data_IF_271622468477
#
_entry.id   IF_271622468477
#
_cell.length_a   1.000
_cell.length_b   1.000
_cell.length_c   1.000
_cell.angle_alpha   90.00
_cell.angle_beta   90.00
_cell.angle_gamma   90.00
#
_symmetry.space_group_name_H-M   'P 1'
#
loop_
_entity.id
_entity.type
_entity.pdbx_description
1 polymer ?
#
# COMPACT_ATOMS: atom_id res chain seq x y z
N UNK A 1 -8.65 21.79 -1.21
CA UNK A 1 -8.43 21.03 -2.42
C UNK A 1 -8.95 19.85 -2.01
N UNK A 2 -9.01 18.78 -2.56
CA UNK A 2 -9.42 17.57 -2.50
C UNK A 2 -9.09 16.15 -2.29
N UNK A 3 -9.35 15.13 -1.37
CA UNK A 3 -8.81 14.44 -1.53
C UNK A 3 -9.68 12.63 -2.62
N UNK A 4 -8.93 12.15 -3.62
CA UNK A 4 -9.17 11.38 -4.46
C UNK A 4 -9.51 9.98 -4.02
N UNK A 5 -10.23 9.43 -4.25
CA UNK A 5 -10.67 7.83 -3.79
C UNK A 5 -10.89 7.00 -4.68
N UNK A 6 -9.93 6.36 -4.98
CA UNK A 6 -10.62 5.50 -6.09
C UNK A 6 -10.95 4.40 -5.75
N UNK A 7 -11.22 3.23 -6.13
CA UNK A 7 -11.93 1.95 -5.64
C UNK A 7 -12.46 1.11 -7.14
N UNK A 8 -12.90 0.33 -7.18
CA UNK A 8 -13.84 -0.61 -8.39
C UNK A 8 -14.38 -1.91 -7.82
N UNK A 9 -15.71 -2.06 -8.56
CA UNK A 9 -16.27 -3.64 -8.44
C UNK A 9 -15.70 -4.75 -8.53
N UNK A 10 -14.35 -4.89 -9.59
CA UNK A 10 -13.67 -5.56 -9.70
C UNK A 10 -12.73 -5.95 -8.85
N UNK A 11 -12.62 -5.27 -7.44
CA UNK A 11 -12.06 -5.73 -6.28
C UNK A 11 -12.97 -6.99 -5.33
N UNK A 12 -13.94 -7.20 -5.73
CA UNK A 12 -15.01 -7.70 -5.10
C UNK A 12 -14.75 -9.39 -6.21
N UNK A 13 -14.14 -9.00 -7.39
CA UNK A 13 -14.10 -10.39 -8.48
C UNK A 13 -13.06 -11.36 -7.91
N UNK A 14 -12.13 -10.32 -7.03
CA UNK A 14 -10.91 -11.17 -6.43
C UNK A 14 -11.24 -12.06 -4.88
N UNK A 15 -11.69 -13.26 -5.69
CA UNK A 15 -12.50 -14.25 -4.62
C UNK A 15 -11.38 -15.14 -4.45
N UNK A 16 -11.05 -15.55 -3.22
CA UNK A 16 -10.69 -16.56 -2.58
C UNK A 16 -11.02 -17.95 -1.97
N UNK A 17 -10.40 -18.69 -1.49
CA UNK A 17 -10.36 -20.05 -0.74
C UNK A 17 -11.73 -19.15 0.20
N UNK A 18 -12.97 -20.42 1.08
CA UNK A 18 -13.39 -19.99 1.94
C UNK A 18 -12.65 -19.81 3.14
N UNK A 19 -12.58 -19.10 3.98
CA UNK A 19 -11.64 -18.83 5.45
C UNK A 19 -10.35 -18.42 4.72
N UNK A 20 -10.40 -17.66 3.83
CA UNK A 20 -8.94 -17.08 3.79
C UNK A 20 -9.05 -16.09 4.05
N UNK A 21 -8.35 -14.87 4.67
CA UNK A 21 -8.29 -13.37 5.33
C UNK A 21 -8.51 -12.28 4.79
N UNK A 22 -7.70 -12.75 3.71
CA UNK A 22 -7.94 -11.52 2.48
C UNK A 22 -8.53 -12.10 1.64
N UNK A 23 -10.42 -11.61 2.41
CA UNK A 23 -11.76 -11.92 2.05
C UNK A 23 -12.25 -10.68 1.07
N UNK A 24 -13.01 -11.29 -0.17
CA UNK A 24 -14.02 -9.98 -0.55
C UNK A 24 -14.75 -9.07 1.07
N UNK A 25 -15.03 -9.57 2.22
CA UNK A 25 -15.88 -8.67 3.05
C UNK A 25 -15.05 -7.57 3.27
N UNK A 26 -13.70 -7.88 2.88
CA UNK A 26 -12.77 -6.37 3.29
C UNK A 26 -12.82 -5.22 2.54
N UNK A 27 -13.20 -5.22 1.54
CA UNK A 27 -13.75 -4.31 0.65
C UNK A 27 -15.38 -3.71 1.37
N UNK A 28 -16.24 -4.82 1.74
CA UNK A 28 -17.62 -4.54 1.97
C UNK A 28 -17.53 -3.74 2.89
N UNK A 29 -16.20 -4.45 4.06
CA UNK A 29 -16.06 -2.94 5.66
C UNK A 29 -15.66 -1.73 4.85
N UNK A 30 -14.73 -1.64 4.04
CA UNK A 30 -14.28 -0.69 3.32
C UNK A 30 -15.14 0.07 2.88
N UNK A 31 -16.00 -0.02 1.98
CA UNK A 31 -17.49 0.69 1.34
C UNK A 31 -18.32 0.91 2.55
N UNK A 32 -18.67 0.44 3.61
CA UNK A 32 -19.85 0.84 4.60
C UNK A 32 -19.06 1.90 5.37
N UNK A 33 -17.89 1.84 5.61
CA UNK A 33 -16.80 2.81 6.51
C UNK A 33 -16.76 4.41 5.56
N UNK A 34 -17.26 3.83 4.45
CA UNK A 34 -16.19 5.09 3.40
C UNK A 34 -18.13 5.49 3.18
N UNK A 35 -19.04 5.01 3.63
CA UNK A 35 -20.69 5.43 3.03
C UNK A 35 -21.14 6.75 4.01
N UNK A 36 -20.55 6.99 4.99
CA UNK A 36 -20.78 7.70 5.95
C UNK A 36 -20.75 9.19 5.70
N UNK A 37 -21.96 10.36 5.75
CA UNK A 37 -21.69 11.65 5.20
C UNK A 37 -20.63 12.07 5.36
N UNK A 38 -19.55 12.10 6.68
CA UNK A 38 -18.89 12.50 6.46
C UNK A 38 -17.50 12.52 5.32
N UNK A 39 -17.86 11.56 4.63
CA UNK A 39 -17.19 10.92 3.68
C UNK A 39 -17.53 11.88 2.00
N UNK A 40 -18.53 12.57 2.02
CA UNK A 40 -19.28 12.91 1.04
C UNK A 40 -18.09 13.95 0.29
N UNK A 41 -17.56 14.38 0.77
CA UNK A 41 -16.49 15.53 0.43
C UNK A 41 -15.07 15.05 -0.69
N UNK A 42 -14.89 13.62 -0.82
CA UNK A 42 -13.93 12.65 -1.06
C UNK A 42 -14.49 12.67 -3.09
N UNK A 43 -13.61 13.01 -3.56
CA UNK A 43 -13.85 12.91 -5.14
C UNK A 43 -13.65 11.35 -5.67
N UNK A 44 -14.68 10.74 -5.79
CA UNK A 44 -14.63 9.31 -6.54
C UNK A 44 -14.17 9.12 -7.71
N UNK A 45 -13.53 8.26 -7.58
CA UNK A 45 -13.36 7.86 -9.37
C UNK A 45 -13.32 6.24 -9.45
N UNK A 46 -13.33 5.96 -10.65
CA UNK A 46 -13.04 4.47 -10.45
C UNK A 46 -11.69 4.16 -10.76
N UNK A 47 -11.33 2.76 -10.28
CA UNK A 47 -9.77 2.40 -10.66
C UNK A 47 -9.72 1.55 -12.03
N UNK A 48 -9.79 2.26 -13.01
CA UNK A 48 -9.23 1.92 -14.17
C UNK A 48 -8.37 0.86 -14.02
N UNK A 49 -8.06 -0.23 -15.32
CA UNK A 49 -7.37 -1.10 -16.02
C UNK A 49 -5.88 -0.74 -15.83
N UNK A 50 -4.75 -0.97 -15.79
CA UNK A 50 -3.29 -0.17 -16.35
C UNK A 50 -3.03 -0.78 -17.60
N UNK A 51 -2.73 -0.77 -18.14
CA UNK A 51 -2.16 -1.26 -19.64
C UNK A 51 -0.82 -1.75 -19.17
N UNK A 52 -0.62 -3.21 -19.51
CA UNK A 52 0.43 -4.08 -19.31
C UNK A 52 1.61 -3.62 -18.89
N UNK A 53 2.06 -2.54 -19.99
CA UNK A 53 3.32 -1.45 -19.82
C UNK A 53 3.64 -1.48 -18.41
N UNK A 54 2.70 -0.64 -17.34
CA UNK A 54 3.05 -0.23 -16.33
C UNK A 54 3.71 -0.90 -15.24
N UNK A 55 3.18 -2.24 -15.41
CA UNK A 55 3.30 -3.49 -14.60
C UNK A 55 4.75 -3.86 -14.90
N UNK A 56 5.36 -3.88 -16.35
CA UNK A 56 6.74 -3.88 -16.80
C UNK A 56 7.76 -2.72 -16.09
N UNK A 57 7.34 -2.08 -15.31
CA UNK A 57 8.23 -0.93 -14.86
C UNK A 57 8.96 -1.31 -13.82
N UNK A 58 8.37 -3.10 -13.03
CA UNK A 58 8.98 -3.31 -11.66
C UNK A 58 8.72 -4.88 -12.22
N UNK A 59 8.07 -5.70 -13.08
CA UNK A 59 8.18 -7.18 -13.09
C UNK A 59 8.77 -7.10 -14.47
N UNK A 60 9.09 -8.56 -14.53
CA UNK A 60 9.70 -8.77 -16.43
C UNK A 60 8.35 -9.28 -17.31
N UNK A 61 8.81 -9.50 -18.58
CA UNK A 61 7.34 -9.91 -19.23
C UNK A 61 7.26 -11.25 -18.51
N UNK A 62 7.96 -12.17 -18.42
CA UNK A 62 8.01 -13.48 -17.71
C UNK A 62 7.03 -13.88 -16.77
N UNK A 63 7.03 -12.60 -16.03
CA UNK A 63 6.42 -12.76 -14.86
C UNK A 63 5.23 -12.37 -14.88
N UNK A 64 4.81 -11.23 -15.37
CA UNK A 64 3.38 -10.62 -15.58
C UNK A 64 2.52 -12.05 -16.53
N UNK A 65 3.66 -12.90 -17.61
CA UNK A 65 3.07 -13.94 -18.42
C UNK A 65 2.44 -15.32 -17.58
N UNK A 66 3.13 -15.15 -16.64
CA UNK A 66 3.20 -16.36 -15.35
C UNK A 66 1.88 -16.05 -14.81
N UNK A 67 2.02 -14.97 -14.03
CA UNK A 67 0.22 -14.54 -13.26
C UNK A 67 -0.64 -14.45 -14.40
N UNK A 68 -0.51 -13.82 -15.57
CA UNK A 68 -1.46 -13.83 -16.51
C UNK A 68 -2.40 -15.76 -16.58
N UNK A 69 -1.58 -16.19 -17.09
CA UNK A 69 -1.44 -17.66 -17.13
C UNK A 69 -2.26 -18.39 -16.07
N UNK A 70 -2.01 -17.84 -14.84
CA UNK A 70 -2.04 -18.73 -13.55
C UNK A 70 -3.73 -18.24 -13.48
N UNK A 71 -4.44 -17.54 -14.04
CA UNK A 71 -5.75 -16.85 -13.79
C UNK A 71 -6.51 -18.24 -14.21
N UNK A 72 -7.23 -19.01 -13.52
CA UNK A 72 -8.28 -20.17 -13.73
C UNK A 72 -9.40 -19.82 -14.62
N UNK A 73 -10.31 -20.45 -15.14
CA UNK A 73 -11.43 -20.17 -16.05
C UNK A 73 -12.80 -20.36 -14.85
N UNK A 74 -12.31 -21.59 -14.17
CA UNK A 74 -13.65 -21.39 -12.78
C UNK A 74 -12.32 -21.37 -11.23
N UNK A 75 -13.00 -21.36 -10.24
CA UNK A 75 -12.46 -21.96 -9.34
C UNK A 75 -11.24 -21.33 -8.17
N UNK A 76 -10.19 -21.86 -8.28
CA UNK A 76 -8.82 -20.96 -7.55
C UNK A 76 -8.13 -21.99 -8.06
N UNK A 77 -6.62 -21.01 -8.97
CA UNK A 77 -5.38 -21.12 -8.79
C UNK A 77 -4.70 -21.14 -7.62
N UNK A 78 -3.90 -22.24 -6.76
CA UNK A 78 -2.77 -21.70 -5.66
C UNK A 78 -1.44 -21.01 -6.11
N UNK A 79 -0.58 -19.95 -6.21
CA UNK A 79 1.17 -19.52 -6.67
C UNK A 79 1.93 -19.83 -5.99
N UNK A 80 1.05 -20.05 -4.08
CA UNK A 80 2.18 -20.18 -3.57
C UNK A 80 1.60 -20.55 -1.99
N UNK A 81 2.09 -20.74 -1.10
CA UNK A 81 1.56 -21.14 0.35
C UNK A 81 0.07 -20.58 0.86
N UNK A 82 -0.27 -19.54 0.06
CA UNK A 82 -1.15 -18.32 1.03
C UNK A 82 -1.75 -17.31 -0.28
N UNK A 83 -1.39 -17.63 -1.44
CA UNK A 83 -1.64 -16.73 -2.66
C UNK A 83 -2.26 -17.49 -3.40
N UNK A 84 -3.69 -16.38 -4.00
CA UNK A 84 -4.80 -17.66 -5.09
C UNK A 84 -4.73 -16.83 -5.41
N UNK A 85 -5.82 -17.24 -7.18
CA UNK A 85 -5.83 -16.57 -7.76
C UNK A 85 -7.71 -17.37 -8.34
N UNK A 86 -8.64 -16.17 -8.55
CA UNK A 86 -9.64 -16.38 -9.23
C UNK A 86 -10.02 -15.76 -10.63
N UNK A 87 -11.10 -16.52 -11.18
CA UNK A 87 -11.34 -15.98 -13.05
C UNK A 87 -10.94 -14.23 -12.79
N UNK A 88 -11.32 -13.44 -11.93
CA UNK A 88 -11.42 -11.90 -11.33
C UNK A 88 -9.77 -11.07 -11.27
N UNK A 89 -9.43 -11.80 -10.82
CA UNK A 89 -7.92 -11.56 -9.74
C UNK A 89 -7.26 -10.81 -10.80
N UNK A 90 -7.07 -11.54 -11.98
CA UNK A 90 -5.95 -10.36 -13.16
C UNK A 90 -6.52 -9.08 -13.41
N UNK A 91 -7.96 -8.85 -14.15
CA UNK A 91 -8.02 -7.72 -13.73
C UNK A 91 -8.19 -7.19 -12.52
N UNK A 92 -8.71 -7.57 -11.51
CA UNK A 92 -8.36 -6.51 -10.14
C UNK A 92 -7.23 -6.31 -9.54
N UNK A 93 -6.22 -7.04 -10.29
CA UNK A 93 -4.70 -6.67 -10.05
C UNK A 93 -4.47 -5.72 -10.86
N UNK A 94 -4.99 -5.66 -12.26
CA UNK A 94 -4.68 -4.61 -13.40
C UNK A 94 -5.27 -3.02 -12.98
N UNK A 95 -6.52 -3.21 -12.23
CA UNK A 95 -7.10 -2.09 -11.53
C UNK A 95 -6.48 -1.47 -10.30
N UNK A 96 -5.86 -2.08 -10.07
CA UNK A 96 -4.81 -1.65 -8.64
C UNK A 96 -3.86 -1.16 -8.84
N UNK A 97 -2.94 -1.78 -10.16
CA UNK A 97 -1.85 -0.86 -10.64
C UNK A 97 -2.55 0.54 -11.06
N UNK A 98 -3.11 0.07 -11.88
CA UNK A 98 -3.55 1.40 -13.17
C UNK A 98 -4.59 2.42 -11.82
N UNK A 99 -5.17 2.15 -11.17
CA UNK A 99 -6.10 3.31 -10.07
C UNK A 99 -4.31 4.02 -9.62
N UNK A 100 -3.40 2.67 -8.98
CA UNK A 100 -2.13 3.53 -8.25
C UNK A 100 -1.62 4.36 -8.87
N UNK A 101 -1.19 4.55 -10.76
CA UNK A 101 -0.77 5.52 -11.09
C UNK A 101 -1.69 6.47 -11.36
N UNK A 102 -2.94 6.19 -11.62
CA UNK A 102 -4.00 7.46 -11.70
C UNK A 102 -4.08 8.26 -10.68
N UNK A 103 -3.50 7.64 -9.43
CA UNK A 103 -3.38 8.60 -8.28
C UNK A 103 -2.19 9.27 -8.13
N UNK A 104 -1.27 8.38 -8.67
CA UNK A 104 0.20 9.47 -8.45
C UNK A 104 0.16 10.67 -9.78
N UNK A 105 -0.30 10.19 -10.50
CA UNK A 105 -0.97 11.45 -12.47
C UNK A 105 -1.76 12.07 -11.88
N UNK A 106 -2.80 12.42 -10.94
CA UNK A 106 -3.69 12.84 -10.72
C UNK A 106 -3.22 14.18 -9.00
N UNK A 107 -2.14 13.59 -8.69
CA UNK A 107 -1.42 14.33 -7.58
C UNK A 107 -0.45 15.40 -7.86
N UNK A 108 0.39 14.49 -9.47
CA UNK A 108 1.35 15.72 -9.77
C UNK A 108 0.77 16.17 -10.53
N UNK A 109 -0.25 16.20 -11.55
CA UNK A 109 -0.66 17.50 -12.36
C UNK A 109 -1.37 18.57 -11.36
N UNK A 110 -1.52 18.70 -10.13
CA UNK A 110 -2.22 19.60 -9.58
C UNK A 110 -3.71 19.14 -9.53
N UNK A 111 -4.40 17.96 -9.59
CA UNK A 111 -5.68 17.98 -10.29
C UNK A 111 -6.23 17.77 -8.85
N UNK A 112 -5.58 17.25 -7.68
CA UNK A 112 -5.78 16.15 -6.30
C UNK A 112 -4.36 16.65 -5.50
N UNK A 113 -4.74 16.99 -4.07
CA UNK A 113 -3.70 16.99 -3.20
C UNK A 113 -3.03 16.01 -2.75
N UNK A 114 -4.22 15.05 -2.58
CA UNK A 114 -3.87 13.67 -2.10
C UNK A 114 -4.10 12.54 -2.69
N UNK A 115 -4.68 11.09 -2.57
CA UNK A 115 -5.51 10.26 -2.51
C UNK A 115 -5.45 8.83 -1.96
N UNK A 116 -6.10 8.33 -1.92
CA UNK A 116 -6.75 6.68 -1.71
C UNK A 116 -7.05 6.23 -2.42
N UNK A 117 -6.39 5.21 -2.53
CA UNK A 117 -6.65 3.45 -3.46
C UNK A 117 -6.98 2.44 -2.45
N UNK A 118 -8.40 2.22 -2.38
CA UNK A 118 -8.77 1.11 -1.93
C UNK A 118 -9.25 -0.23 -3.23
N UNK A 119 -8.53 -1.02 -3.25
CA UNK A 119 -8.35 -2.02 -4.08
C UNK A 119 -7.81 -3.49 -3.72
N UNK A 120 -7.99 -4.31 -4.03
CA UNK A 120 -7.82 -5.89 -3.71
C UNK A 120 -7.10 -6.24 -5.31
N UNK A 121 -6.26 -7.17 -5.55
CA UNK A 121 -5.49 -7.55 -4.43
C UNK A 121 -4.08 -6.92 -3.81
N UNK A 122 -4.01 -6.51 -2.62
CA UNK A 122 -2.73 -5.63 -2.13
C UNK A 122 -1.43 -6.32 -3.39
N UNK A 123 -0.42 -5.14 -2.72
CA UNK A 123 0.93 -5.29 -3.46
C UNK A 123 2.24 -5.58 -2.90
N UNK A 124 2.31 -4.78 -1.75
CA UNK A 124 3.62 -4.77 -1.09
C UNK A 124 4.60 -6.05 -0.96
N UNK A 125 3.94 -7.22 -0.98
CA UNK A 125 5.01 -8.57 -0.84
C UNK A 125 5.15 -8.74 -2.18
N UNK A 126 4.60 -8.47 -3.36
CA UNK A 126 4.97 -8.68 -4.64
C UNK A 126 6.84 -8.63 -5.01
N UNK A 127 7.47 -9.81 -5.03
CA UNK A 127 8.90 -9.52 -5.82
C UNK A 127 8.82 -9.26 -7.25
N UNK A 128 10.26 -9.42 -7.57
CA UNK A 128 10.22 -8.99 -9.08
C UNK A 128 10.10 -9.80 -9.70
N UNK A 129 9.94 -11.51 -9.42
CA UNK A 129 9.38 -12.35 -10.09
C UNK A 129 8.49 -13.58 -9.20
N UNK A 130 8.01 -13.20 -7.87
CA UNK A 130 7.45 -13.81 -6.83
C UNK A 130 6.35 -13.19 -6.66
N UNK A 131 5.35 -13.65 -6.70
CA UNK A 131 3.73 -13.61 -6.72
C UNK A 131 4.24 -14.16 -4.88
N UNK A 132 3.58 -13.52 -3.92
CA UNK A 132 3.44 -13.92 -2.30
C UNK A 132 3.21 -12.97 -1.12
N UNK A 133 2.52 -13.49 -0.52
CA UNK A 133 1.49 -13.08 0.96
C UNK A 133 0.36 -12.19 0.03
N UNK A 134 -0.50 -13.04 -0.40
CA UNK A 134 -1.49 -12.46 -1.46
C UNK A 134 -1.45 -11.29 -2.29
N UNK A 135 -0.38 -11.03 -2.90
CA UNK A 135 0.23 -10.06 -3.51
C UNK A 135 0.41 -10.41 -4.93
N UNK A 136 0.07 -10.08 -6.03
CA UNK A 136 0.48 -10.18 -7.15
C UNK A 136 1.24 -9.07 -7.94
N UNK A 137 0.83 -7.88 -7.54
CA UNK A 137 1.73 -6.95 -8.74
C UNK A 137 2.13 -6.20 -7.49
N UNK A 138 3.57 -5.48 -7.42
CA UNK A 138 3.77 -4.56 -6.79
C UNK A 138 3.51 -3.00 -6.74
N UNK A 139 2.18 -3.30 -6.21
CA UNK A 139 1.18 -1.23 -6.53
C UNK A 139 1.96 -0.72 -6.56
N UNK A 140 2.49 -0.61 -5.06
CA UNK A 140 3.07 1.09 -4.67
C UNK A 140 4.56 1.21 -5.21
N UNK A 141 5.34 -0.17 -5.79
CA UNK A 141 6.80 0.19 -6.28
C UNK A 141 6.23 0.17 -7.84
N UNK A 142 5.27 -0.05 -8.37
CA UNK A 142 5.30 0.53 -9.48
C UNK A 142 4.50 2.32 -9.82
N UNK A 143 3.51 2.09 -8.74
CA UNK A 143 3.27 3.97 -8.48
C UNK A 143 4.77 4.95 -8.72
N UNK A 144 5.70 4.19 -7.41
CA UNK A 144 6.79 4.70 -7.65
C UNK A 144 7.81 5.11 -8.67
N UNK A 145 7.72 3.78 -9.63
CA UNK A 145 8.10 3.88 -11.18
C UNK A 145 7.39 4.57 -11.86
N UNK A 146 6.36 4.86 -12.00
CA UNK A 146 5.50 5.63 -12.79
C UNK A 146 5.80 7.54 -12.23
N UNK A 147 6.23 7.85 -11.07
CA UNK A 147 6.19 8.87 -10.64
C UNK A 147 8.19 9.17 -11.15
N UNK A 148 8.78 8.48 -11.04
CA UNK A 148 10.15 8.61 -11.30
C UNK A 148 10.23 8.94 -12.39
N UNK A 149 9.83 7.41 -13.92
CA UNK A 149 10.29 7.45 -15.04
C UNK A 149 9.35 8.13 -15.95
N UNK A 150 8.27 8.18 -15.56
CA UNK A 150 7.30 9.53 -16.79
C UNK A 150 7.23 10.40 -15.94
N UNK A 151 6.66 10.70 -14.73
CA UNK A 151 6.82 12.31 -14.74
C UNK A 151 8.18 13.13 -13.90
N UNK A 152 9.54 12.18 -14.25
CA UNK A 152 10.66 12.56 -14.09
C UNK A 152 10.96 12.88 -12.40
N UNK A 153 10.28 12.75 -11.33
CA UNK A 153 10.72 12.83 -10.62
C UNK A 153 12.18 12.47 -10.04
N UNK A 154 13.13 13.06 -9.57
CA UNK A 154 14.50 12.91 -8.48
C UNK A 154 14.00 11.77 -7.09
N UNK A 155 13.49 12.29 -6.55
CA UNK A 155 13.09 11.50 -5.53
C UNK A 155 11.71 11.28 -5.06
N UNK A 156 11.24 9.50 -4.52
CA UNK A 156 10.17 9.29 -4.28
C UNK A 156 10.55 8.37 -2.88
N UNK A 157 9.30 8.98 -1.74
CA UNK A 157 9.73 8.31 -0.29
C UNK A 157 8.33 6.93 -0.55
N UNK A 158 8.08 5.98 -0.30
CA UNK A 158 7.25 4.76 -0.02
C UNK A 158 7.16 4.59 1.63
N UNK A 159 6.27 4.95 2.13
CA UNK A 159 6.67 4.12 3.74
C UNK A 159 4.99 3.37 4.13
N UNK A 160 6.04 2.28 4.30
CA UNK A 160 4.71 1.15 4.48
C UNK A 160 4.99 0.93 6.02
N UNK A 161 3.16 0.71 6.70
CA UNK A 161 2.98 0.54 7.84
C UNK A 161 2.24 -0.67 8.17
N UNK A 162 1.95 -1.73 7.03
CA UNK A 162 1.36 -2.74 7.79
C UNK A 162 2.19 -3.82 8.00
N UNK A 163 1.36 -4.59 8.85
CA UNK A 163 1.89 -5.05 9.88
C UNK A 163 3.29 -6.09 9.65
N UNK A 164 3.62 -6.45 8.16
CA UNK A 164 4.24 -7.47 7.65
C UNK A 164 5.50 -6.48 6.58
N UNK A 165 6.53 -7.17 7.21
CA UNK A 165 7.71 -6.66 6.25
C UNK A 165 6.92 -6.94 4.49
N UNK A 166 7.10 -5.26 3.57
CA UNK A 166 7.11 -5.06 2.55
C UNK A 166 7.86 -5.30 1.71
N UNK A 167 8.44 -6.68 1.71
CA UNK A 167 9.93 -6.95 0.95
C UNK A 167 9.41 -7.49 -0.71
N UNK A 168 8.77 -7.30 -1.16
CA UNK A 168 8.52 -7.05 -2.49
C UNK A 168 8.87 -5.24 -2.96
N UNK A 169 8.15 -4.58 -2.01
CA UNK A 169 8.68 -3.02 -2.49
C UNK A 169 10.19 -3.26 -2.12
N UNK A 170 10.30 -3.72 -1.07
CA UNK A 170 12.15 -3.70 -0.83
C UNK A 170 13.03 -4.15 -2.08
N UNK A 171 12.61 -4.83 -2.62
CA UNK A 171 13.34 -6.19 -3.83
C UNK A 171 13.14 -5.21 -4.94
N UNK A 172 11.89 -4.66 -5.41
CA UNK A 172 11.70 -3.90 -6.45
C UNK A 172 12.14 -2.91 -6.56
N UNK A 173 12.80 -2.17 -5.20
CA UNK A 173 13.60 -0.56 -5.10
C UNK A 173 15.21 -0.70 -4.23
N UNK A 174 15.13 -1.97 -4.56
CA UNK A 174 16.70 -2.25 -3.83
C UNK A 174 17.97 -1.88 -4.64
N UNK A 175 17.87 -1.59 -5.84
CA UNK A 175 18.81 -0.36 -6.69
C UNK A 175 18.58 0.40 -7.12
N UNK A 176 17.32 1.60 -6.63
CA UNK A 176 16.65 2.42 -7.22
C UNK A 176 17.02 3.30 -6.10
N UNK A 177 18.11 3.95 -6.51
CA UNK A 177 18.76 5.44 -5.38
C UNK A 177 17.67 6.67 -5.38
N UNK A 178 17.01 6.73 -6.24
CA UNK A 178 15.86 7.97 -6.36
C UNK A 178 14.74 7.52 -5.04
N UNK A 179 14.73 6.36 -4.79
CA UNK A 179 13.64 5.98 -3.82
C UNK A 179 14.06 5.63 -2.85
N UNK A 180 13.35 6.21 -1.72
CA UNK A 180 13.47 5.86 -0.20
C UNK A 180 12.24 4.90 0.23
N UNK A 181 12.55 3.69 1.05
CA UNK A 181 11.82 2.46 1.10
C UNK A 181 11.65 2.60 3.43
N UNK A 182 10.77 2.98 3.47
CA UNK A 182 10.59 2.33 5.32
C UNK A 182 9.30 1.61 5.33
N UNK A 183 10.05 0.58 6.17
CA UNK A 183 9.18 -0.20 6.87
C UNK A 183 8.65 -0.14 8.19
N UNK A 184 7.81 -0.06 8.69
CA UNK A 184 7.90 -0.73 9.83
C UNK A 184 6.70 -2.46 10.16
N UNK A 185 7.57 -2.98 10.58
CA UNK A 185 6.66 -4.57 10.21
C UNK A 185 6.93 -5.21 11.95
N UNK A 186 6.18 -5.68 12.10
CA UNK A 186 6.48 -6.84 13.28
C UNK A 186 7.38 -7.59 13.01
N UNK A 187 8.68 -8.49 13.81
CA UNK A 187 9.85 -9.40 13.72
C UNK A 187 9.72 -9.87 14.70
N UNK A 188 9.73 -11.11 15.32
CA UNK A 188 9.45 -12.27 13.71
C UNK A 188 8.22 -12.40 13.58
N UNK A 189 8.09 -12.61 12.30
CA UNK A 189 6.25 -12.51 11.58
C UNK A 189 6.95 -12.98 9.92
N UNK A 190 5.49 -13.62 9.49
CA UNK A 190 5.70 -13.11 7.98
C UNK A 190 6.20 -12.37 7.51
N UNK A 191 7.25 -12.34 6.27
CA UNK A 191 7.52 -13.11 5.30
C UNK A 191 9.40 -13.88 6.26
N UNK A 192 9.83 -13.35 7.31
CA UNK A 192 10.85 -13.50 8.04
C UNK A 192 12.09 -12.61 7.35
N UNK A 193 11.86 -11.93 6.53
CA UNK A 193 12.66 -11.10 6.57
C UNK A 193 12.42 -9.53 7.02
N UNK A 194 13.42 -8.23 6.51
CA UNK A 194 12.93 -7.12 7.03
C UNK A 194 14.12 -6.88 8.31
N UNK A 195 15.58 -7.29 8.42
CA UNK A 195 16.21 -6.77 8.93
C UNK A 195 16.43 -5.88 9.01
N UNK A 196 17.20 -4.39 10.21
CA UNK A 196 17.77 -3.43 10.36
C UNK A 196 18.99 -3.17 9.42
N UNK A 197 19.60 -4.48 9.07
CA UNK A 197 20.62 -4.59 8.03
C UNK A 197 20.60 -4.35 6.79
N UNK A 198 19.31 -4.75 6.42
CA UNK A 198 18.84 -4.99 4.84
C UNK A 198 18.70 -3.28 4.39
N UNK A 199 19.80 -2.62 4.01
CA UNK A 199 19.91 -1.54 3.57
C UNK A 199 19.63 -0.68 1.87
N UNK A 200 19.27 -1.40 1.51
CA UNK A 200 19.40 -1.66 -0.51
C UNK A 200 21.02 -0.95 -0.53
N UNK A 201 21.04 -1.41 -1.86
CA UNK A 201 22.47 -0.59 -2.46
C UNK A 201 22.75 0.17 -2.48
N UNK A 202 22.08 1.16 -1.82
CA UNK A 202 22.08 2.66 -1.91
C UNK A 202 21.89 3.77 -0.60
N UNK A 203 21.86 2.77 0.31
CA UNK A 203 21.31 3.14 1.97
C UNK A 203 19.60 3.62 1.95
N UNK A 204 19.09 3.09 0.85
CA UNK A 204 17.77 3.85 0.72
C UNK A 204 16.29 3.22 1.30
N UNK A 205 17.12 1.84 1.69
CA UNK A 205 16.23 0.93 2.51
C UNK A 205 16.11 1.46 3.88
N UNK A 206 14.85 1.01 5.08
CA UNK A 206 14.77 1.86 6.07
C UNK A 206 13.63 0.53 6.91
N UNK A 207 14.23 -0.35 7.59
CA UNK A 207 13.58 -1.23 8.04
C UNK A 207 13.93 -1.19 9.42
N UNK A 208 12.14 -1.22 9.89
CA UNK A 208 12.00 -0.57 11.55
C UNK A 208 11.29 -1.54 11.93
N UNK A 209 12.42 -3.08 12.43
CA UNK A 209 11.39 -4.37 13.05
C UNK A 209 10.56 -4.04 14.23
N UNK A 210 9.72 -4.19 14.63
CA UNK A 210 8.75 -3.85 15.78
C UNK A 210 8.92 -5.03 16.57
N UNK A 211 8.96 -5.17 18.18
CA UNK A 211 8.20 -6.31 18.77
C UNK A 211 7.06 -7.02 18.63
N UNK A 212 6.78 -7.64 18.83
CA UNK A 212 5.03 -8.38 19.43
C UNK A 212 4.61 -7.72 20.44
N UNK A 213 3.58 -6.96 20.69
CA UNK A 213 2.53 -6.25 21.37
C UNK A 213 3.09 -4.86 21.37
N UNK A 214 3.86 -4.22 20.71
CA UNK A 214 4.67 -3.04 20.32
C UNK A 214 3.16 -2.44 20.08
N UNK A 215 3.21 -1.22 20.94
CA UNK A 215 1.96 -0.48 20.89
C UNK A 215 1.88 0.88 20.35
N UNK A 216 1.14 1.85 20.17
CA UNK A 216 1.17 3.11 19.63
C UNK A 216 2.33 3.86 20.07
N UNK A 217 2.77 4.13 20.88
CA UNK A 217 4.04 5.18 21.81
C UNK A 217 5.39 4.56 21.28
N UNK A 218 5.53 3.07 21.20
CA UNK A 218 7.01 2.76 20.89
C UNK A 218 6.65 2.75 19.54
N UNK A 219 5.70 3.01 18.79
CA UNK A 219 5.65 2.86 16.95
C UNK A 219 5.89 4.34 16.81
N UNK A 220 5.57 5.01 17.83
CA UNK A 220 5.71 6.96 16.88
C UNK A 220 7.31 7.17 17.33
N UNK A 221 7.69 6.25 18.32
CA UNK A 221 9.22 6.87 18.59
C UNK A 221 10.10 6.14 17.79
N UNK A 222 9.77 5.33 16.60
CA UNK A 222 10.44 4.44 15.92
C UNK A 222 10.71 5.44 14.57
N UNK A 223 9.20 5.59 14.07
CA UNK A 223 8.71 6.29 13.02
C UNK A 223 9.38 8.33 13.03
N UNK A 224 9.19 8.46 14.15
CA UNK A 224 9.73 10.05 14.25
C UNK A 224 11.24 10.07 14.02
N UNK A 225 11.51 8.90 14.23
CA UNK A 225 13.36 9.24 13.57
C UNK A 225 13.19 8.85 11.94
N UNK A 226 12.73 7.73 11.87
CA UNK A 226 12.49 7.46 10.04
C UNK A 226 11.99 8.81 9.56
N UNK A 227 10.57 9.46 9.92
CA UNK A 227 10.62 10.95 9.32
C UNK A 227 11.53 11.94 9.00
N UNK A 228 12.13 12.14 9.86
CA UNK A 228 13.50 13.10 9.71
C UNK A 228 14.25 12.27 8.53
N UNK A 229 14.39 10.96 8.89
CA UNK A 229 15.58 10.73 7.58
C UNK A 229 14.52 10.56 6.46
N UNK A 230 13.57 10.76 5.94
CA UNK A 230 12.73 11.04 4.56
C UNK A 230 12.42 12.74 4.61
N UNK A 231 12.81 13.53 5.29
CA UNK A 231 12.90 14.78 5.47
C UNK A 231 14.05 15.21 4.74
N UNK A 232 15.37 14.71 5.65
CA UNK A 232 16.60 14.50 5.20
C UNK A 232 16.76 14.00 3.47
N UNK A 233 15.45 13.33 3.17
CA UNK A 233 16.07 12.82 1.42
C UNK A 233 15.22 13.70 0.83
N UNK A 234 14.32 14.71 1.31
CA UNK A 234 13.67 15.78 0.31
C UNK A 234 12.75 15.24 -0.66
N UNK A 235 11.93 13.87 -0.35
CA UNK A 235 10.95 13.12 -1.86
C UNK A 235 10.25 14.42 -2.35
N UNK A 236 9.88 14.28 -3.50
CA UNK A 236 8.94 15.14 -4.14
C UNK A 236 7.62 14.59 -4.51
N UNK A 237 7.32 13.13 -3.53
CA UNK A 237 5.65 12.73 -3.39
C UNK A 237 6.57 11.87 -2.65
N UNK A 238 5.42 11.43 -1.61
CA UNK A 238 4.96 10.22 -0.14
C UNK A 238 4.04 9.22 -1.46
N UNK A 239 4.55 8.10 -1.32
CA UNK A 239 3.62 6.89 -1.24
C UNK A 239 2.94 6.54 -0.21
N UNK A 240 1.76 5.34 0.00
CA UNK A 240 1.60 5.05 1.14
C UNK A 240 1.67 3.82 0.79
N UNK A 241 1.78 2.31 1.68
CA UNK A 241 1.54 1.25 1.76
C UNK A 241 0.88 0.58 2.66
N UNK A 242 -0.68 1.44 2.74
CA UNK A 242 -1.38 1.27 3.77
C UNK A 242 -2.05 -0.01 4.35
N UNK A 243 -1.23 -0.85 5.12
CA UNK A 243 -2.24 -2.05 5.69
C UNK A 243 -2.48 -1.64 7.14
N UNK A 244 -3.75 -2.08 7.51
CA UNK A 244 -4.26 -1.61 8.73
C UNK A 244 -4.30 -3.07 9.88
N UNK A 245 -3.24 -4.54 9.61
CA UNK A 245 -3.36 -5.21 10.05
C UNK A 245 -2.22 -5.33 11.34
N UNK A 246 -1.55 -4.29 11.96
CA UNK A 246 -1.14 -3.95 12.95
C UNK A 246 -1.93 -3.61 14.29
N UNK A 247 -2.96 -3.45 13.73
CA UNK A 247 -3.90 -3.02 14.86
C UNK A 247 -4.57 -4.02 15.91
N UNK A 248 -4.84 -3.86 17.18
CA UNK A 248 -4.75 -4.84 17.99
C UNK A 248 -5.53 -6.13 17.77
N UNK A 249 -6.54 -5.70 17.09
CA UNK A 249 -7.69 -7.04 16.69
C UNK A 249 -7.42 -7.54 15.64
N UNK A 250 -6.28 -7.71 15.02
CA UNK A 250 -6.11 -8.01 13.56
C UNK A 250 -5.89 -10.08 14.04
N UNK A 251 -6.11 -10.76 13.13
CA UNK A 251 -5.50 -12.13 13.18
C UNK A 251 -4.23 -12.29 12.88
N UNK A 252 -3.91 -11.59 12.05
CA UNK A 252 -2.31 -11.79 11.07
C UNK A 252 -1.37 -11.53 11.85
N UNK A 253 -1.79 -10.46 12.48
CA UNK A 253 -0.92 -9.49 13.22
C UNK A 253 -0.77 -9.67 14.62
N UNK A 254 0.36 -9.26 15.23
CA UNK A 254 0.51 -9.10 17.24
C UNK A 254 0.98 -8.03 17.53
N UNK A 255 0.43 -6.90 16.58
CA UNK A 255 1.21 -5.38 17.20
C UNK A 255 -0.16 -4.95 18.40
N UNK A 256 -0.22 -3.69 19.14
CA UNK A 256 -1.52 -3.69 19.41
C UNK A 256 -1.66 -2.10 19.25
N UNK A 257 -1.88 -2.02 17.85
CA UNK A 257 -2.20 -0.49 17.37
C UNK A 257 -3.85 -0.47 17.48
N UNK A 258 -4.08 1.46 17.49
CA UNK A 258 -5.86 1.38 17.26
C UNK A 258 -5.61 2.18 15.84
N UNK A 259 -6.89 2.88 15.58
CA UNK A 259 -7.49 3.78 15.10
C UNK A 259 -6.82 4.75 15.20
N UNK A 260 -6.61 5.51 16.63
CA UNK A 260 -5.89 6.31 16.85
C UNK A 260 -4.08 6.84 16.32
N UNK A 261 -3.49 5.64 16.32
CA UNK A 261 -2.19 5.52 15.97
C UNK A 261 -2.31 5.36 14.18
N UNK A 262 -3.13 4.88 13.39
CA UNK A 262 -3.23 5.18 12.15
C UNK A 262 -3.76 6.44 11.59
N UNK A 263 -4.43 7.17 12.52
CA UNK A 263 -4.27 8.33 12.29
C UNK A 263 -3.20 9.20 13.07
N UNK A 264 -2.82 9.24 13.90
CA UNK A 264 -1.46 10.33 14.29
C UNK A 264 -0.31 9.60 12.78
N UNK A 265 0.07 8.69 12.47
CA UNK A 265 0.83 8.02 11.29
C UNK A 265 0.61 9.27 10.06
N UNK A 266 -0.87 8.82 9.62
CA UNK A 266 -1.31 9.68 8.98
C UNK A 266 -1.11 10.94 8.78
N UNK A 267 -1.38 12.09 9.84
CA UNK A 267 -1.31 12.93 10.23
C UNK A 267 0.74 13.50 10.36
N UNK A 268 1.47 12.72 10.54
CA UNK A 268 2.43 12.71 10.68
C UNK A 268 3.38 12.33 9.36
N UNK A 269 3.01 11.61 8.50
CA UNK A 269 3.37 11.37 6.95
C UNK A 269 2.65 12.72 6.07
N UNK A 270 1.65 13.62 6.43
CA UNK A 270 1.08 14.50 5.67
C UNK A 270 1.83 15.76 5.94
N UNK A 271 2.64 15.81 7.75
CA UNK A 271 3.20 16.89 7.67
C UNK A 271 4.78 16.93 7.52
N UNK A 272 5.16 15.63 7.11
CA UNK A 272 6.59 15.66 6.24
C UNK A 272 6.29 15.79 4.89
N UNK A 273 4.61 15.30 4.06
CA UNK A 273 4.45 15.93 2.74
C UNK A 273 4.17 17.31 2.10
N UNK A 274 3.97 17.99 3.49
CA UNK A 274 3.66 19.77 3.17
C UNK A 274 5.18 20.37 3.77
N UNK A 275 5.81 19.82 4.22
CA UNK A 275 7.17 20.56 4.25
C UNK A 275 8.28 20.43 3.11
N UNK A 276 8.26 18.70 2.37
CA UNK A 276 8.97 18.38 1.08
C UNK A 276 8.52 18.60 0.01
N UNK A 277 7.14 18.04 -0.50
CA UNK A 277 6.74 17.56 -1.43
C UNK A 277 5.29 18.56 -1.35
N UNK A 278 5.16 19.69 -1.09
CA UNK A 278 3.65 20.35 -1.46
C UNK A 278 2.14 19.54 -0.54
N UNK A 279 2.62 18.78 -0.13
CA UNK A 279 1.42 17.74 0.57
C UNK A 279 1.36 17.10 -0.46
N UNK A 280 1.89 16.53 -1.28
CA UNK A 280 1.62 15.13 -2.11
C UNK A 280 1.97 14.29 -1.72
N UNK A 281 0.41 13.29 -1.23
CA UNK A 281 0.61 11.88 -0.70
C UNK A 281 -0.07 11.27 -1.57
N UNK A 282 0.43 9.71 -1.74
CA UNK A 282 -0.84 8.59 -2.61
C UNK A 282 -0.87 7.84 -2.02
N UNK A 283 -1.84 7.25 -1.18
CA UNK A 283 -1.79 6.23 -0.33
C UNK A 283 -2.65 4.80 -1.07
N UNK A 284 -2.50 3.57 -0.76
CA UNK A 284 -3.03 2.50 -1.44
C UNK A 284 -3.01 1.49 -0.17
N UNK A 285 -4.38 1.03 -0.43
CA UNK A 285 -4.69 -0.33 0.49
C UNK A 285 -3.85 -1.66 0.61
N UNK A 286 -3.36 -2.01 1.56
CA UNK A 286 -2.64 -3.12 1.72
C UNK A 286 -3.48 -4.37 2.61
N UNK A 287 -2.92 -4.67 3.59
CA UNK A 287 -3.43 -5.36 4.55
C UNK A 287 -4.88 -5.09 5.78
N UNK A 288 -4.74 -5.98 6.59
CA UNK A 288 -6.00 -5.73 7.45
C UNK A 288 -7.00 -6.60 7.56
N UNK A 289 -7.43 -7.54 8.31
CA UNK A 289 -8.07 -9.04 8.27
C UNK A 289 -8.95 -9.23 9.20
N UNK A 290 -9.15 -7.73 10.16
CA UNK A 290 -10.29 -7.79 11.15
C UNK A 290 -11.40 -6.81 10.34
N UNK A 291 -12.76 -7.31 10.26
CA UNK A 291 -13.29 -6.29 9.73
C UNK A 291 -14.02 -5.11 10.30
N UNK A 292 -13.99 -5.10 11.13
CA UNK A 292 -14.57 -3.91 12.07
C UNK A 292 -13.33 -2.83 12.03
N UNK A 293 -12.24 -3.47 12.42
CA UNK A 293 -11.18 -2.34 12.97
C UNK A 293 -10.23 -2.38 11.73
N UNK A 294 -10.70 -3.09 10.17
CA UNK A 294 -9.97 -2.64 8.76
C UNK A 294 -11.20 -0.97 8.61
N UNK A 295 -12.56 -1.36 8.90
CA UNK A 295 -13.46 -0.20 8.38
C UNK A 295 -13.39 0.83 9.36
N UNK A 296 -12.78 0.89 10.36
CA UNK A 296 -12.37 1.64 11.62
C UNK A 296 -11.39 2.76 11.25
N UNK A 297 -10.23 1.76 10.94
CA UNK A 297 -9.22 2.10 10.87
C UNK A 297 -8.65 2.94 9.52
N UNK A 298 -9.28 2.50 8.40
CA UNK A 298 -9.23 3.16 6.76
C UNK A 298 -10.19 4.92 6.94
N UNK A 299 -11.15 4.61 8.17
CA UNK A 299 -11.70 5.39 8.41
C UNK A 299 -11.39 6.56 8.74
N UNK A 300 -9.98 6.62 9.96
CA UNK A 300 -9.39 7.15 10.32
C UNK A 300 -8.53 7.53 9.41
N UNK A 301 -7.60 6.89 8.44
CA UNK A 301 -6.86 7.04 8.10
C UNK A 301 -6.92 8.18 6.61
N UNK A 302 -8.04 8.15 5.90
CA UNK A 302 -9.01 8.81 4.93
C UNK A 302 -9.48 10.14 5.78
N UNK A 303 -10.53 10.27 6.99
CA UNK A 303 -10.49 11.57 7.92
C UNK A 303 -9.51 12.27 7.66
N UNK A 304 -8.05 11.85 8.05
CA UNK A 304 -6.76 12.76 7.75
C UNK A 304 -6.62 13.40 6.54
N UNK A 305 -6.54 12.35 5.61
CA UNK A 305 -6.01 12.86 4.12
C UNK A 305 -7.27 14.15 3.67
N UNK A 306 -8.19 13.98 4.00
CA UNK A 306 -9.15 14.83 3.87
C UNK A 306 -9.34 15.93 4.31
N UNK A 307 -8.74 16.16 5.57
CA UNK A 307 -8.50 17.07 6.46
C UNK A 307 -7.42 18.06 5.95
N UNK A 308 -6.25 16.92 5.89
CA UNK A 308 -5.13 17.71 4.56
C UNK A 308 -5.33 17.97 3.76
N UNK A 309 -6.65 17.38 2.84
CA UNK A 309 -6.93 17.88 1.25
C UNK A 309 -7.61 19.15 1.19
N UNK A 310 -8.09 19.92 2.15
CA UNK A 310 -8.84 20.48 2.20
C UNK A 310 -8.18 21.96 1.85
#
# INVERSE_FOLDING_TARGET
MTTLYLTHEAALAHVTPRGHPEQVARMEAIYAALRDPAFDALVRRPAEPAAEAEVLRCHPESYLAKVRRAAPVEGWSQLDGDTFMSPGSFDAALRAVGGAVAAVDAVLAGDMQNAFLAMRPPGHHAERETAMGFCLFGTVSIAAKRALDHHGLGRVAVLDFDVHHGNGTQDLLWDEARAMFVSSHQMPLYPGSGYASERGAHDQIVNLPLAPGTGGSEMRQVWEGALARVAAFRPELVIVSAGFDAHRADPLGGLNWSEADFAWITHAICDLADDCCGGRVVSALEGGYDLDALGASVAAHVRVLMERGA
#
